data_IF_282382877269
#
_entry.id   IF_282382877269
#
_cell.length_a   1.000
_cell.length_b   1.000
_cell.length_c   1.000
_cell.angle_alpha   90.00
_cell.angle_beta   90.00
_cell.angle_gamma   90.00
#
_symmetry.space_group_name_H-M   'P 1'
#
loop_
_entity.id
_entity.type
_entity.pdbx_description
1 polymer ?
#
# COMPACT_ATOMS: atom_id res chain seq x y z
N UNK A 1 -6.34 15.77 29.72
CA UNK A 1 -6.02 13.88 29.34
C UNK A 1 -5.39 14.81 28.27
N UNK A 2 -4.89 14.11 27.14
CA UNK A 2 -4.33 14.52 25.88
C UNK A 2 -5.27 13.83 24.98
N UNK A 3 -5.51 13.88 24.06
CA UNK A 3 -6.68 13.01 23.09
C UNK A 3 -5.79 11.77 22.55
N UNK A 4 -6.33 10.92 22.44
CA UNK A 4 -5.01 9.48 21.69
C UNK A 4 -6.49 8.73 21.11
N UNK A 5 -5.92 8.17 20.32
CA UNK A 5 -6.79 7.37 19.64
C UNK A 5 -5.60 6.15 19.15
N UNK A 6 -6.54 4.90 18.66
CA UNK A 6 -5.98 3.24 18.13
C UNK A 6 -5.82 3.51 16.65
N UNK A 7 -4.71 3.42 16.28
CA UNK A 7 -4.58 3.59 14.90
C UNK A 7 -4.39 2.34 13.98
N UNK A 8 -5.08 1.41 13.47
CA UNK A 8 -4.65 0.00 12.93
C UNK A 8 -4.21 0.19 11.76
N UNK A 9 -3.29 0.45 10.74
CA UNK A 9 -3.13 0.49 9.48
C UNK A 9 -3.03 -1.20 8.73
N UNK A 10 -3.83 -0.70 8.00
CA UNK A 10 -3.59 -1.82 6.57
C UNK A 10 -3.77 -3.45 6.91
N UNK A 11 -5.07 -3.23 8.05
CA UNK A 11 -5.48 -4.19 8.09
C UNK A 11 -6.25 -4.80 6.89
N UNK A 12 -5.43 -5.61 6.19
CA UNK A 12 -5.44 -6.67 4.77
C UNK A 12 -5.63 -8.06 5.83
N UNK A 13 -7.26 -8.32 5.44
CA UNK A 13 -7.85 -9.51 5.80
C UNK A 13 -7.19 -10.69 4.65
N UNK A 14 -6.81 -10.36 3.40
CA UNK A 14 -6.24 -10.69 2.98
C UNK A 14 -5.00 -11.92 3.60
N UNK A 15 -3.87 -11.06 3.95
CA UNK A 15 -3.16 -11.61 4.72
C UNK A 15 -2.78 -12.49 6.07
N UNK A 16 -3.94 -11.59 7.02
CA UNK A 16 -3.92 -11.65 8.21
C UNK A 16 -5.37 -12.42 8.85
N UNK A 17 -6.69 -12.50 7.78
CA UNK A 17 -7.87 -12.45 8.77
C UNK A 17 -9.22 -12.55 7.77
N UNK A 18 -9.05 -12.73 6.64
CA UNK A 18 -9.86 -13.13 5.13
C UNK A 18 -9.42 -14.21 4.98
N UNK A 19 -10.78 -14.46 3.41
CA UNK A 19 -10.50 -16.21 2.64
C UNK A 19 -10.22 -15.84 1.94
N UNK A 20 -9.09 -15.76 1.48
CA UNK A 20 -8.35 -15.71 -0.31
C UNK A 20 -7.92 -17.46 -0.33
N UNK A 21 -9.57 -17.73 -0.85
CA UNK A 21 -9.35 -18.83 -1.55
C UNK A 21 -9.62 -19.89 -0.64
N UNK A 22 -9.96 -21.18 -1.22
CA UNK A 22 -10.59 -22.64 -0.19
C UNK A 22 -9.92 -23.98 0.58
N UNK A 23 -8.83 -23.35 0.57
CA UNK A 23 -7.12 -23.65 0.98
C UNK A 23 -6.66 -22.35 2.17
N UNK A 24 -7.27 -21.43 2.40
CA UNK A 24 -6.62 -20.40 3.70
C UNK A 24 -7.65 -20.94 4.70
N UNK A 25 -7.12 -21.95 5.69
CA UNK A 25 -7.88 -22.10 6.99
C UNK A 25 -7.73 -20.92 7.74
N UNK A 26 -9.08 -20.81 8.72
CA UNK A 26 -9.40 -19.68 9.55
C UNK A 26 -8.19 -20.25 10.71
N UNK A 27 -7.78 -19.39 10.77
CA UNK A 27 -6.69 -19.80 12.65
C UNK A 27 -7.16 -19.44 13.40
N UNK A 28 -7.12 -20.44 14.83
CA UNK A 28 -7.57 -19.70 15.96
C UNK A 28 -7.30 -18.39 16.70
N UNK A 29 -6.27 -17.95 15.93
CA UNK A 29 -5.55 -16.38 16.09
C UNK A 29 -6.59 -15.45 15.56
N UNK A 30 -7.12 -15.69 14.45
CA UNK A 30 -8.21 -14.73 13.98
C UNK A 30 -9.55 -14.63 14.25
N UNK A 31 -9.89 -15.87 15.25
CA UNK A 31 -10.91 -15.77 16.06
C UNK A 31 -10.64 -14.96 17.47
N UNK A 32 -9.44 -15.02 17.91
CA UNK A 32 -9.25 -14.54 18.98
C UNK A 32 -9.36 -12.93 18.89
N UNK A 33 -8.73 -12.70 17.68
CA UNK A 33 -8.66 -11.28 17.20
C UNK A 33 -10.43 -10.95 17.00
N UNK A 34 -11.14 -11.54 16.04
CA UNK A 34 -12.19 -10.67 16.22
C UNK A 34 -12.92 -10.48 17.49
N UNK A 35 -12.73 -12.07 18.22
CA UNK A 35 -13.54 -12.09 19.83
C UNK A 35 -12.99 -11.09 20.01
N UNK A 36 -11.77 -10.43 20.41
CA UNK A 36 -11.50 -9.15 21.29
C UNK A 36 -11.78 -7.92 20.80
N UNK A 37 -11.99 -7.98 19.41
CA UNK A 37 -12.43 -6.65 19.06
C UNK A 37 -13.77 -6.31 19.53
N UNK A 38 -14.58 -7.98 19.27
CA UNK A 38 -16.14 -7.33 19.92
C UNK A 38 -16.35 -7.09 21.43
N UNK A 39 -15.42 -7.46 22.58
CA UNK A 39 -15.48 -7.43 23.48
C UNK A 39 -15.38 -5.74 23.64
N UNK A 40 -14.39 -5.31 23.61
CA UNK A 40 -13.65 -3.88 23.54
C UNK A 40 -15.16 -2.90 22.57
N UNK A 41 -15.51 -3.77 21.66
CA UNK A 41 -16.42 -2.45 21.01
C UNK A 41 -17.50 -2.27 22.37
N UNK A 42 -18.18 -4.06 22.58
CA UNK A 42 -19.20 -4.04 23.87
C UNK A 42 -18.97 -3.41 25.27
N UNK A 43 -17.63 -3.15 25.73
CA UNK A 43 -17.10 -2.96 27.02
C UNK A 43 -16.51 -1.61 26.54
N UNK A 44 -16.38 -0.60 26.52
CA UNK A 44 -14.98 0.33 26.00
C UNK A 44 -14.09 0.58 27.46
N UNK A 45 -14.71 0.76 28.26
CA UNK A 45 -14.20 1.14 29.55
C UNK A 45 -13.95 0.14 30.53
N UNK A 46 -14.01 -1.12 30.07
CA UNK A 46 -13.85 -2.44 30.55
C UNK A 46 -13.02 -3.44 30.02
N UNK A 47 -11.71 -2.82 29.94
CA UNK A 47 -10.88 -4.51 29.53
C UNK A 47 -9.22 -4.64 30.38
N UNK A 48 -9.68 -5.84 30.14
CA UNK A 48 -8.26 -6.87 31.35
C UNK A 48 -7.65 -7.40 30.73
N UNK A 49 -6.89 -7.67 31.27
CA UNK A 49 -5.84 -8.93 30.72
C UNK A 49 -5.97 -9.79 31.53
N UNK A 50 -5.59 -10.97 30.73
CA UNK A 50 -6.17 -12.49 31.52
C UNK A 50 -4.91 -12.72 33.05
N UNK A 51 -5.45 -12.58 34.21
CA UNK A 51 -4.30 -12.59 35.59
C UNK A 51 -4.59 -11.29 36.16
N UNK A 52 -4.95 -9.98 35.48
CA UNK A 52 -4.95 -9.19 36.04
C UNK A 52 -6.16 -8.41 35.88
N UNK A 53 -7.32 -8.31 37.61
CA UNK A 53 -8.56 -8.39 37.55
C UNK A 53 -8.34 -6.80 38.51
N UNK A 54 -8.26 -5.98 37.90
CA UNK A 54 -8.44 -4.14 38.12
C UNK A 54 -9.86 -3.51 37.93
N UNK A 55 -10.55 -2.84 39.03
CA UNK A 55 -11.83 -2.40 38.75
C UNK A 55 -12.07 -0.77 38.24
N UNK A 56 -10.70 -0.32 37.73
CA UNK A 56 -10.81 0.68 37.55
C UNK A 56 -11.02 0.93 36.32
N UNK A 57 -12.48 2.43 36.11
CA UNK A 57 -12.69 2.43 34.50
C UNK A 57 -11.88 2.84 33.76
N UNK A 58 -11.97 2.36 32.32
CA UNK A 58 -10.47 2.61 31.31
C UNK A 58 -10.94 3.92 30.37
N UNK A 59 -10.68 4.97 30.25
CA UNK A 59 -10.78 6.06 29.59
C UNK A 59 -11.21 5.29 27.98
N UNK A 60 -11.98 5.58 27.11
CA UNK A 60 -12.67 5.45 25.73
C UNK A 60 -11.70 5.69 25.06
N UNK A 61 -11.03 4.39 24.46
CA UNK A 61 -10.13 5.43 23.27
C UNK A 61 -10.57 5.29 21.57
N UNK A 62 -10.86 5.48 20.67
CA UNK A 62 -11.58 5.45 19.65
C UNK A 62 -10.39 4.50 18.76
N UNK A 63 -11.11 3.71 18.09
CA UNK A 63 -10.32 2.91 17.18
C UNK A 63 -10.58 3.20 15.36
N UNK A 64 -9.44 3.78 15.19
CA UNK A 64 -9.67 3.75 13.35
C UNK A 64 -9.00 2.68 12.54
N UNK A 65 -9.61 1.76 11.33
CA UNK A 65 -9.01 0.87 10.90
C UNK A 65 -8.85 1.16 9.27
N UNK A 66 -7.75 1.03 8.85
CA UNK A 66 -7.92 1.09 7.56
C UNK A 66 -7.70 -0.43 6.46
N UNK A 67 -8.19 -0.63 5.45
CA UNK A 67 -7.77 -2.08 4.91
C UNK A 67 -8.35 -1.80 3.55
N UNK A 68 -8.08 -2.30 2.59
CA UNK A 68 -8.08 -2.50 1.26
C UNK A 68 -9.80 -3.35 1.23
N UNK A 69 -10.21 -4.23 1.54
CA UNK A 69 -11.95 -5.11 1.34
C UNK A 69 -12.25 -5.67 2.43
N UNK A 70 -13.13 -5.03 3.19
CA UNK A 70 -14.19 -5.45 4.66
C UNK A 70 -15.29 -6.31 4.23
N UNK A 71 -15.10 -6.89 2.72
CA UNK A 71 -16.35 -7.94 2.71
C UNK A 71 -16.17 -9.17 3.41
N UNK A 72 -14.53 -9.97 3.60
CA UNK A 72 -14.63 -10.84 4.37
C UNK A 72 -14.33 -10.89 6.03
N UNK A 73 -14.97 -9.91 6.15
CA UNK A 73 -14.94 -9.94 7.63
C UNK A 73 -15.92 -10.41 8.15
N UNK A 74 -16.03 -10.82 9.75
CA UNK A 74 -16.86 -11.49 10.03
C UNK A 74 -17.94 -10.76 10.41
N UNK A 75 -19.38 -11.05 9.67
CA UNK A 75 -20.55 -10.32 9.71
C UNK A 75 -20.81 -9.62 11.37
N UNK A 76 -21.03 -10.47 11.98
CA UNK A 76 -20.96 -10.34 13.19
C UNK A 76 -20.72 -8.67 13.76
N UNK A 77 -19.29 -8.60 13.51
CA UNK A 77 -18.89 -6.58 13.66
C UNK A 77 -19.05 -5.75 12.95
N UNK A 78 -19.46 -5.71 11.87
CA UNK A 78 -20.38 -5.37 10.56
C UNK A 78 -21.84 -4.92 10.89
N UNK A 79 -22.50 -5.32 11.91
CA UNK A 79 -23.78 -5.46 12.60
C UNK A 79 -23.90 -3.55 13.15
N UNK A 80 -25.04 -2.92 12.74
CA UNK A 80 -25.33 -1.45 13.68
C UNK A 80 -25.05 -1.14 14.97
N UNK A 81 -23.90 -0.17 15.13
CA UNK A 81 -23.60 -0.40 16.31
C UNK A 81 -21.94 -0.44 17.13
N UNK A 82 -21.80 -1.27 16.27
CA UNK A 82 -20.00 -1.43 16.55
C UNK A 82 -18.75 -0.65 15.64
N UNK A 83 -19.04 -0.64 14.61
CA UNK A 83 -18.39 -0.18 13.59
C UNK A 83 -19.10 0.54 12.48
N UNK A 84 -18.55 2.09 12.24
CA UNK A 84 -18.79 2.59 11.14
C UNK A 84 -18.28 2.44 9.95
N UNK A 85 -18.48 2.37 8.90
CA UNK A 85 -18.03 1.87 7.25
C UNK A 85 -18.01 2.85 6.25
N UNK A 86 -16.93 3.87 6.49
CA UNK A 86 -16.36 5.28 5.55
C UNK A 86 -15.63 4.08 4.10
N UNK A 87 -16.21 4.23 2.98
CA UNK A 87 -15.94 4.29 1.90
C UNK A 87 -14.66 5.30 1.03
N UNK A 88 -14.21 5.43 1.12
CA UNK A 88 -13.39 6.60 0.60
C UNK A 88 -13.38 6.36 -0.73
N UNK A 89 -13.56 6.98 -1.65
CA UNK A 89 -13.01 7.16 -3.27
C UNK A 89 -12.80 8.51 -3.89
N UNK A 90 -11.73 8.35 -4.12
CA UNK A 90 -11.05 9.75 -4.07
C UNK A 90 -12.12 10.71 -5.08
N UNK A 91 -12.64 11.75 -5.33
CA UNK A 91 -12.51 12.74 -6.40
C UNK A 91 -11.86 13.30 -6.81
N UNK A 92 -12.05 13.81 -8.06
CA UNK A 92 -10.77 14.73 -8.94
C UNK A 92 -10.59 15.40 -8.51
N UNK A 93 -11.03 16.47 -7.43
CA UNK A 93 -10.82 17.65 -6.96
C UNK A 93 -9.63 16.85 -5.83
N UNK A 94 -10.22 16.30 -4.71
CA UNK A 94 -9.33 15.55 -3.76
C UNK A 94 -7.71 15.07 -4.72
N UNK A 95 -7.93 14.29 -5.73
CA UNK A 95 -6.69 14.24 -6.50
C UNK A 95 -5.93 14.71 -6.71
N UNK A 96 -6.80 15.61 -7.45
CA UNK A 96 -5.74 17.37 -7.53
C UNK A 96 -5.31 17.92 -6.54
N UNK A 97 -6.15 17.94 -5.27
CA UNK A 97 -5.59 18.59 -4.23
C UNK A 97 -4.75 17.56 -3.15
N UNK A 98 -4.73 16.17 -3.29
CA UNK A 98 -3.17 15.56 -2.69
C UNK A 98 -1.97 15.75 -4.14
N UNK A 99 -2.08 15.64 -5.14
CA UNK A 99 -1.55 16.22 -6.08
C UNK A 99 -0.66 17.50 -5.69
N UNK A 100 -1.55 18.75 -5.36
CA UNK A 100 -0.69 19.81 -5.24
C UNK A 100 -0.22 19.39 -3.81
N UNK A 101 -0.68 18.69 -3.18
CA UNK A 101 0.00 18.77 -1.84
C UNK A 101 1.37 17.84 -1.68
N UNK A 102 1.58 16.61 -2.95
CA UNK A 102 2.76 16.06 -2.95
C UNK A 102 3.99 17.27 -4.03
N UNK A 103 3.13 17.93 -4.36
CA UNK A 103 4.61 18.98 -5.51
C UNK A 103 4.15 20.29 -4.75
N UNK A 104 4.15 20.35 -3.26
CA UNK A 104 4.08 22.00 -2.67
C UNK A 104 5.52 22.45 -2.51
N UNK A 105 6.64 21.64 -2.57
CA UNK A 105 8.18 22.04 -2.50
C UNK A 105 8.70 22.41 -4.13
N UNK A 106 7.83 21.73 -4.84
CA UNK A 106 8.69 21.69 -6.12
C UNK A 106 7.88 23.14 -7.32
N UNK A 107 7.39 24.02 -6.52
CA UNK A 107 6.83 25.36 -6.88
C UNK A 107 5.86 24.96 -8.85
N UNK A 108 5.32 23.80 -8.86
CA UNK A 108 4.84 23.75 -10.02
C UNK A 108 3.40 24.32 -10.26
N UNK A 109 3.05 25.09 -11.57
CA UNK A 109 2.02 25.72 -12.24
C UNK A 109 0.30 24.93 -11.64
N UNK A 110 -0.38 25.28 -10.91
CA UNK A 110 -1.69 24.37 -10.49
C UNK A 110 -1.84 24.17 -12.01
N UNK A 111 -1.74 24.53 -12.98
CA UNK A 111 -2.83 24.32 -14.84
C UNK A 111 -1.68 23.09 -14.66
N UNK A 112 -0.48 22.68 -14.91
CA UNK A 112 0.58 21.72 -15.09
C UNK A 112 -0.45 20.70 -14.34
N UNK A 113 -0.56 20.49 -13.14
CA UNK A 113 -0.88 19.45 -11.86
C UNK A 113 -2.30 18.93 -12.58
N UNK A 114 -2.90 19.73 -12.73
CA UNK A 114 -4.33 19.73 -13.37
C UNK A 114 -4.43 18.80 -14.54
N UNK A 115 -3.48 18.95 -15.29
CA UNK A 115 -3.00 18.06 -17.14
C UNK A 115 -2.60 17.27 -16.26
N UNK A 116 -1.77 16.79 -15.85
CA UNK A 116 -0.93 15.36 -15.37
C UNK A 116 -2.36 14.75 -14.92
N UNK A 117 -2.76 15.05 -13.59
CA UNK A 117 -3.80 14.49 -13.23
C UNK A 117 -5.31 13.94 -14.25
N UNK A 118 -5.80 14.94 -15.76
CA UNK A 118 -6.20 14.71 -15.93
C UNK A 118 -5.85 13.95 -17.29
N UNK A 119 -4.57 13.71 -17.66
CA UNK A 119 -3.55 12.70 -18.25
C UNK A 119 -4.06 11.09 -17.76
N UNK A 120 -3.53 11.12 -16.61
CA UNK A 120 -3.73 9.89 -15.62
C UNK A 120 -4.65 9.66 -14.60
N UNK A 121 -6.36 10.03 -15.67
CA UNK A 121 -7.46 9.46 -14.65
C UNK A 121 -7.66 8.03 -14.14
N UNK A 122 -6.67 7.09 -14.62
CA UNK A 122 -6.75 5.64 -13.93
C UNK A 122 -5.62 5.36 -12.79
N UNK A 123 -4.64 6.27 -12.70
CA UNK A 123 -3.64 5.92 -11.84
C UNK A 123 -4.21 6.11 -10.07
N UNK A 124 -3.93 5.86 -9.46
CA UNK A 124 -3.59 5.82 -7.99
C UNK A 124 -3.36 6.72 -7.47
N UNK A 125 -2.85 7.26 -6.19
CA UNK A 125 -2.38 8.97 -5.89
C UNK A 125 -1.07 8.71 -5.59
N UNK A 126 -0.49 7.41 -5.04
CA UNK A 126 0.84 6.69 -5.01
C UNK A 126 1.48 6.91 -6.08
N UNK A 127 1.13 6.96 -7.22
CA UNK A 127 1.78 7.38 -9.07
C UNK A 127 2.58 8.31 -9.08
N UNK A 128 1.47 9.34 -8.04
CA UNK A 128 2.29 11.07 -8.38
C UNK A 128 3.38 10.92 -7.59
N UNK A 129 3.17 10.19 -6.22
CA UNK A 129 4.32 10.09 -5.40
C UNK A 129 5.46 9.60 -5.87
N UNK A 130 5.30 8.66 -6.38
CA UNK A 130 6.55 7.92 -7.51
C UNK A 130 6.87 8.29 -8.20
N UNK A 131 6.35 9.61 -9.47
CA UNK A 131 6.49 10.20 -10.22
C UNK A 131 7.57 11.20 -9.93
N UNK A 132 7.18 11.45 -9.06
CA UNK A 132 8.15 12.78 -8.24
C UNK A 132 9.22 12.16 -7.56
N UNK A 133 9.34 11.08 -7.44
CA UNK A 133 10.68 9.93 -6.69
C UNK A 133 11.50 10.07 -8.01
N UNK A 134 10.85 9.63 -8.84
CA UNK A 134 12.18 8.77 -9.86
C UNK A 134 12.35 10.27 -10.62
N UNK A 135 12.01 11.24 -10.64
CA UNK A 135 12.74 12.43 -10.90
C UNK A 135 13.70 12.95 -10.00
N UNK A 136 13.73 12.71 -8.76
CA UNK A 136 14.41 13.34 -7.76
C UNK A 136 16.09 11.69 -8.05
N UNK A 137 15.68 10.89 -8.21
CA UNK A 137 16.02 9.09 -8.61
C UNK A 137 17.31 9.71 -9.85
N UNK A 138 16.26 10.17 -10.66
CA UNK A 138 17.71 10.44 -12.17
C UNK A 138 18.42 11.63 -12.29
N UNK A 139 18.01 12.42 -11.38
CA UNK A 139 19.78 13.58 -10.36
C UNK A 139 20.26 12.62 -9.55
N UNK A 140 20.05 11.87 -8.51
CA UNK A 140 21.19 11.65 -8.04
C UNK A 140 21.82 10.14 -8.95
N UNK A 141 21.03 10.03 -9.69
CA UNK A 141 21.65 9.03 -10.62
C UNK A 141 23.04 9.80 -11.37
N UNK A 142 22.20 10.87 -11.73
CA UNK A 142 23.90 11.95 -12.38
C UNK A 142 24.92 12.12 -11.75
N UNK A 143 24.28 12.51 -10.36
CA UNK A 143 25.44 12.92 -9.44
C UNK A 143 26.43 11.48 -9.10
N UNK A 144 25.78 10.58 -8.95
CA UNK A 144 26.73 8.94 -8.57
C UNK A 144 27.39 8.69 -10.41
N UNK A 145 26.92 9.00 -11.28
CA UNK A 145 27.71 8.63 -12.45
C UNK A 145 28.90 10.14 -12.48
N UNK A 146 28.77 11.00 -12.14
CA UNK A 146 29.46 12.22 -11.81
C UNK A 146 30.37 11.89 -10.81
N UNK A 147 30.59 11.17 -9.70
CA UNK A 147 31.45 11.19 -9.04
C UNK A 147 32.10 9.86 -9.05
N UNK A 148 31.59 8.76 -9.87
CA UNK A 148 32.11 7.37 -9.88
C UNK A 148 31.87 6.29 -8.70
N UNK A 149 31.38 5.64 -8.91
CA UNK A 149 30.61 4.53 -7.79
C UNK A 149 31.66 4.15 -6.53
N UNK A 150 33.22 4.54 -7.04
CA UNK A 150 34.34 3.94 -5.94
C UNK A 150 34.40 5.44 -5.11
N UNK A 151 33.74 6.62 -5.20
CA UNK A 151 33.80 7.72 -4.37
C UNK A 151 32.61 8.08 -3.62
N UNK A 152 31.76 7.34 -3.82
CA UNK A 152 30.43 7.66 -2.90
C UNK A 152 30.60 7.67 -1.32
N UNK A 153 30.87 6.60 -1.06
CA UNK A 153 31.29 5.74 0.46
C UNK A 153 31.84 7.19 1.42
N UNK A 154 32.96 7.55 0.34
CA UNK A 154 34.06 8.71 0.92
C UNK A 154 33.13 9.80 1.18
N UNK A 155 32.13 10.74 0.31
CA UNK A 155 31.88 11.67 0.24
C UNK A 155 30.16 11.62 0.59
N UNK A 156 29.86 10.42 0.88
CA UNK A 156 28.26 10.68 1.68
C UNK A 156 28.34 9.65 3.11
N UNK A 157 29.26 9.13 3.58
CA UNK A 157 29.35 8.65 5.01
C UNK A 157 30.73 9.11 5.48
N UNK A 158 31.56 9.28 4.53
CA UNK A 158 33.16 9.76 5.75
C UNK A 158 33.27 10.89 5.23
N UNK A 159 32.25 12.22 5.23
CA UNK A 159 32.45 13.64 4.74
C UNK A 159 33.17 14.19 5.94
N UNK A 160 33.58 15.28 5.48
CA UNK A 160 33.90 16.26 6.67
C UNK A 160 33.01 17.14 6.62
N UNK A 161 32.12 17.44 5.45
CA UNK A 161 31.84 18.55 4.84
C UNK A 161 30.13 18.45 4.56
N UNK A 162 29.79 17.43 5.70
CA UNK A 162 28.17 16.56 5.65
C UNK A 162 27.65 16.14 4.22
N UNK A 163 26.98 15.71 4.53
CA UNK A 163 25.81 14.85 3.10
C UNK A 163 26.26 16.13 1.58
N UNK A 164 25.81 15.85 0.94
CA UNK A 164 25.70 16.79 0.10
C UNK A 164 24.00 16.68 -0.32
N UNK A 165 23.87 18.38 -0.57
CA UNK A 165 22.99 19.14 -0.52
C UNK A 165 22.45 19.07 -2.32
N UNK A 166 21.41 18.68 -2.57
CA UNK A 166 20.97 18.42 -3.22
C UNK A 166 19.91 19.40 -4.04
N UNK A 167 20.46 20.44 -4.74
CA UNK A 167 19.54 21.22 -5.75
C UNK A 167 18.34 20.56 -6.00
N UNK A 168 16.76 21.14 -5.39
CA UNK A 168 15.54 20.76 -6.26
C UNK A 168 15.64 20.50 -7.62
N UNK A 169 15.18 19.64 -8.17
CA UNK A 169 15.14 19.79 -9.52
C UNK A 169 14.03 20.50 -10.27
N UNK A 170 13.71 21.45 -11.31
CA UNK A 170 12.74 22.08 -11.94
C UNK A 170 11.60 20.61 -12.29
N UNK A 171 10.71 20.82 -11.85
CA UNK A 171 9.28 20.24 -12.18
C UNK A 171 8.61 20.53 -13.62
N UNK A 172 9.25 20.24 -14.58
CA UNK A 172 8.83 20.69 -15.93
C UNK A 172 7.73 20.07 -16.29
N UNK A 173 6.60 20.46 -16.97
CA UNK A 173 5.41 19.36 -16.87
C UNK A 173 5.35 18.64 -18.02
N UNK A 174 6.29 18.86 -19.43
CA UNK A 174 6.65 17.69 -20.30
C UNK A 174 7.32 16.86 -19.63
N UNK A 175 8.38 16.96 -18.55
CA UNK A 175 9.50 15.83 -17.98
C UNK A 175 8.40 15.15 -17.06
N UNK A 176 7.39 15.76 -16.69
CA UNK A 176 6.26 15.10 -15.51
C UNK A 176 5.91 13.95 -16.46
N UNK A 177 4.99 14.66 -17.45
CA UNK A 177 4.63 13.68 -18.85
C UNK A 177 5.45 12.17 -19.31
N UNK A 178 6.26 12.86 -19.27
CA UNK A 178 7.28 11.90 -20.33
C UNK A 178 7.59 10.27 -18.86
N UNK A 179 8.15 11.31 -17.85
CA UNK A 179 7.97 9.79 -16.31
C UNK A 179 7.10 8.90 -16.48
N UNK A 180 5.82 10.05 -16.75
CA UNK A 180 4.22 9.50 -16.41
C UNK A 180 4.12 8.46 -17.46
N UNK A 181 4.43 8.68 -18.43
CA UNK A 181 3.88 7.56 -19.57
C UNK A 181 5.34 6.54 -19.16
N UNK A 182 6.11 6.72 -19.10
CA UNK A 182 7.50 5.16 -18.69
C UNK A 182 7.06 4.52 -17.59
N UNK A 183 6.47 5.62 -16.81
CA UNK A 183 5.70 4.28 -15.09
C UNK A 183 4.59 3.72 -15.92
N UNK A 184 3.21 4.15 -16.69
CA UNK A 184 2.70 3.17 -17.21
C UNK A 184 2.84 2.06 -17.70
N UNK A 185 3.63 2.38 -19.12
CA UNK A 185 4.75 1.26 -19.48
C UNK A 185 5.56 0.27 -18.87
N UNK A 186 6.25 0.89 -17.61
CA UNK A 186 6.52 -0.09 -16.81
C UNK A 186 5.82 -0.95 -16.34
N UNK A 187 4.37 -0.20 -15.25
CA UNK A 187 3.48 -1.26 -14.66
C UNK A 187 2.78 -2.46 -15.75
N UNK A 188 2.61 -2.32 -17.39
CA UNK A 188 1.70 -2.82 -18.26
C UNK A 188 3.08 -3.76 -18.56
N UNK A 189 3.85 -3.78 -18.36
CA UNK A 189 5.48 -4.54 -18.67
C UNK A 189 5.20 -5.44 -17.43
N UNK A 190 5.57 -4.95 -16.24
CA UNK A 190 5.03 -6.07 -15.51
C UNK A 190 4.00 -6.97 -15.69
N UNK A 191 2.77 -6.06 -15.98
CA UNK A 191 1.32 -7.19 -15.74
C UNK A 191 1.41 -7.73 -16.62
N UNK A 192 1.80 -7.18 -17.84
CA UNK A 192 2.41 -8.68 -18.82
C UNK A 192 3.05 -9.72 -18.81
N UNK A 193 4.36 -9.43 -17.93
CA UNK A 193 5.20 -10.85 -17.74
C UNK A 193 4.37 -11.41 -16.53
N UNK A 194 3.48 -10.85 -15.63
CA UNK A 194 2.86 -11.98 -14.84
C UNK A 194 1.88 -12.40 -15.87
N UNK A 195 1.42 -12.29 -16.41
CA UNK A 195 0.40 -12.93 -17.34
C UNK A 195 0.79 -13.62 -18.00
N UNK A 196 2.09 -14.03 -18.45
CA UNK A 196 2.68 -14.54 -19.47
C UNK A 196 3.22 -15.74 -18.64
N UNK A 197 3.66 -15.25 -17.56
CA UNK A 197 4.01 -16.33 -16.19
C UNK A 197 3.02 -17.39 -15.65
N UNK A 198 1.60 -16.73 -15.79
CA UNK A 198 0.68 -17.45 -15.32
C UNK A 198 0.20 -18.64 -16.17
N UNK A 199 0.02 -18.12 -17.90
CA UNK A 199 -0.04 -18.70 -18.95
C UNK A 199 0.78 -19.94 -19.04
N UNK A 200 2.28 -19.95 -18.96
CA UNK A 200 3.03 -20.86 -18.90
C UNK A 200 3.16 -21.69 -17.61
N UNK A 201 2.96 -21.31 -16.52
CA UNK A 201 2.24 -21.80 -15.56
C UNK A 201 1.24 -23.17 -15.98
N UNK A 202 -0.03 -22.34 -16.46
CA UNK A 202 -1.16 -23.39 -16.80
C UNK A 202 -1.33 -24.23 -17.51
N UNK A 203 0.05 -23.63 -18.59
CA UNK A 203 0.12 -24.74 -19.74
C UNK A 203 1.27 -26.08 -19.42
N UNK A 204 1.49 -25.81 -18.64
CA UNK A 204 3.09 -26.60 -17.69
C UNK A 204 2.07 -27.60 -16.64
N UNK A 205 1.13 -27.16 -16.04
CA UNK A 205 0.34 -27.84 -15.12
C UNK A 205 -1.08 -28.77 -16.06
N UNK A 206 -0.89 -27.99 -17.50
CA UNK A 206 -1.47 -28.82 -18.03
C UNK A 206 -1.17 -30.11 -18.93
N UNK A 207 0.12 -29.62 -19.06
CA UNK A 207 0.94 -30.70 -19.95
C UNK A 207 1.16 -31.76 -18.76
N UNK A 208 1.36 -31.66 -17.37
CA UNK A 208 1.91 -32.64 -16.49
C UNK A 208 0.56 -33.16 -16.02
N UNK A 209 -0.77 -32.49 -16.45
CA UNK A 209 -1.71 -33.16 -16.24
C UNK A 209 -2.25 -34.10 -17.29
N UNK A 210 -1.97 -34.02 -18.37
CA UNK A 210 -1.68 -34.83 -20.05
C UNK A 210 -1.06 -35.93 -20.14
N UNK A 211 0.08 -35.49 -19.19
CA UNK A 211 1.31 -36.89 -18.82
C UNK A 211 1.04 -37.90 -17.95
N UNK A 212 0.30 -37.06 -16.67
CA UNK A 212 -0.47 -37.64 -15.98
C UNK A 212 -1.31 -38.81 -16.22
N UNK A 213 -2.09 -38.29 -17.10
CA UNK A 213 -2.78 -38.90 -17.63
C UNK A 213 -2.62 -40.01 -18.60
N UNK A 214 -1.77 -39.96 -19.56
CA UNK A 214 -1.03 -40.78 -20.28
C UNK A 214 -0.89 -41.83 -19.71
N UNK A 215 0.20 -41.43 -18.63
CA UNK A 215 1.12 -42.74 -17.78
C UNK A 215 0.07 -43.38 -17.03
N UNK A 216 -1.50 -43.15 -17.00
CA UNK A 216 -2.14 -44.31 -16.15
C UNK A 216 -2.30 -43.85 -14.64
N UNK A 217 -1.57 -42.96 -13.99
CA UNK A 217 -1.51 -43.29 -12.44
C UNK A 217 -2.02 -42.37 -11.88
N UNK A 218 -3.61 -42.62 -12.02
CA UNK A 218 -4.92 -42.13 -11.27
C UNK A 218 -5.26 -42.47 -10.32
N UNK A 219 -5.05 -43.11 -9.06
CA UNK A 219 -5.57 -43.25 -7.93
C UNK A 219 -6.56 -42.53 -7.48
N UNK A 220 -7.62 -42.70 -7.68
CA UNK A 220 -8.76 -42.14 -6.96
C UNK A 220 -8.68 -42.39 -5.39
#
# INVERSE_FOLDING_TARGET
GKMCCLFINDLDLDAGAGRMGGTTQYTVNNQMVNATLMNIADNPTNVQLPGMYNKEENPRVPIICTGNDFSTLYAPLIRDGRMEKFYWSPTREDRIGVCKGIFKHDNIADEAIVKIVDTFRGQSIDFFGALRARVYDDEVRKWIRGIGVEGIGKKLVNSKEGPPTFEQPKMTTEKLLEYGQMLVQEQENVKRVQLAEQHLNDVALGDANADAMKQGNFYG
#
